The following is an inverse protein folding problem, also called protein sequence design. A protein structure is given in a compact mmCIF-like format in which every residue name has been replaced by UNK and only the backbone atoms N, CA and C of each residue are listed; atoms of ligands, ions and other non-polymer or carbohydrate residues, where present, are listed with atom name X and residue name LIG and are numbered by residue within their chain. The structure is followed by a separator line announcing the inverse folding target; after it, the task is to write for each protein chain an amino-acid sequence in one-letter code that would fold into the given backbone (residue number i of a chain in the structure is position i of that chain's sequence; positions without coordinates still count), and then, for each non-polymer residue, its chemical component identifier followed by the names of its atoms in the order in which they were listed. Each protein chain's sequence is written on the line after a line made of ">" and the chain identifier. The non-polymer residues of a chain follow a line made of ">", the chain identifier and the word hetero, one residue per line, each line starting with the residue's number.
data_IF_125315216521
#
_entry.id   IF_125315216521
#
_cell.length_a   1.000
_cell.length_b   1.000
_cell.length_c   1.000
_cell.angle_alpha   90.00
_cell.angle_beta   90.00
_cell.angle_gamma   90.00
#
_symmetry.space_group_name_H-M   'P 1'
#
loop_
_entity.id
_entity.type
_entity.pdbx_description
1 polymer ?
#
# COMPACT_ATOMS: atom_id res chain seq x y z
N UNK A 1 27.48 -21.18 -55.80
CA UNK A 1 27.97 -20.39 -56.43
C UNK A 1 26.93 -18.94 -56.81
N UNK A 2 26.72 -17.79 -55.92
CA UNK A 2 27.56 -16.45 -56.17
C UNK A 2 25.67 -15.80 -57.05
N UNK A 3 25.25 -14.50 -56.13
CA UNK A 3 25.86 -13.93 -55.39
C UNK A 3 25.07 -12.67 -54.51
N UNK A 4 25.40 -11.99 -54.06
CA UNK A 4 24.81 -11.15 -53.33
C UNK A 4 24.59 -9.53 -54.54
N UNK A 5 23.47 -8.71 -54.22
CA UNK A 5 24.39 -7.19 -54.20
C UNK A 5 23.21 -6.73 -53.28
N UNK A 6 24.30 -6.09 -52.44
CA UNK A 6 23.88 -4.73 -51.51
C UNK A 6 23.62 -3.71 -52.44
N UNK A 7 22.57 -2.73 -51.44
CA UNK A 7 22.75 -1.09 -51.64
C UNK A 7 22.59 -0.43 -49.92
N UNK A 8 23.75 0.12 -49.90
CA UNK A 8 24.16 0.46 -49.02
C UNK A 8 23.49 2.33 -49.34
N UNK A 9 23.06 3.08 -48.65
CA UNK A 9 22.83 4.90 -48.82
C UNK A 9 23.45 4.95 -47.05
N UNK A 10 24.02 5.31 -46.72
CA UNK A 10 24.67 5.75 -45.52
C UNK A 10 24.17 7.10 -45.32
N UNK A 11 23.94 7.10 -44.35
CA UNK A 11 24.13 8.95 -43.63
C UNK A 11 24.81 8.92 -42.02
N UNK A 12 25.95 9.22 -42.09
CA UNK A 12 26.45 8.56 -40.56
C UNK A 12 26.29 10.30 -39.71
N UNK A 13 27.36 10.40 -38.55
CA UNK A 13 27.37 11.38 -37.49
C UNK A 13 26.15 11.56 -36.40
N UNK A 14 26.18 11.62 -35.18
CA UNK A 14 27.53 11.59 -34.28
C UNK A 14 26.99 10.82 -33.02
N UNK A 15 27.80 10.14 -32.30
CA UNK A 15 28.08 9.72 -31.04
C UNK A 15 28.46 11.07 -30.08
N UNK A 16 28.27 11.10 -29.05
CA UNK A 16 28.59 12.33 -27.94
C UNK A 16 27.66 13.32 -27.97
N UNK A 17 27.18 13.93 -26.50
CA UNK A 17 27.24 13.72 -25.28
C UNK A 17 26.42 14.26 -24.49
N UNK A 18 25.24 13.21 -23.76
CA UNK A 18 25.36 13.43 -22.11
C UNK A 18 25.40 15.19 -21.79
N UNK A 19 24.14 15.99 -20.89
CA UNK A 19 23.86 15.52 -19.61
C UNK A 19 22.77 16.01 -18.83
N UNK A 20 21.92 15.80 -17.96
CA UNK A 20 21.52 16.78 -16.74
C UNK A 20 19.99 17.27 -17.17
N UNK A 21 18.58 16.84 -16.24
CA UNK A 21 18.49 16.26 -15.07
C UNK A 21 17.07 15.47 -14.55
N UNK A 22 16.85 14.66 -14.07
CA UNK A 22 15.90 14.32 -13.54
C UNK A 22 14.57 13.19 -14.56
N UNK A 23 15.02 11.36 -14.13
CA UNK A 23 13.96 10.70 -14.31
C UNK A 23 12.65 11.35 -13.47
N UNK A 24 11.70 11.86 -13.66
CA UNK A 24 10.31 12.14 -13.57
C UNK A 24 9.41 11.09 -14.25
N UNK A 25 9.16 9.98 -12.93
CA UNK A 25 8.13 8.79 -13.24
C UNK A 25 6.71 9.59 -14.34
N UNK A 26 6.72 9.93 -15.30
CA UNK A 26 5.73 10.48 -15.77
C UNK A 26 4.49 9.21 -16.26
N UNK A 27 3.41 9.74 -15.52
CA UNK A 27 2.56 9.20 -15.72
C UNK A 27 2.14 9.81 -17.53
N UNK A 28 2.03 8.23 -17.92
CA UNK A 28 1.43 9.07 -19.60
C UNK A 28 -0.06 9.25 -19.89
N UNK A 29 -0.25 9.79 -18.89
CA UNK A 29 -1.46 10.88 -19.10
C UNK A 29 -1.69 11.93 -17.80
N UNK A 30 -1.71 12.77 -18.96
CA UNK A 30 -1.82 14.00 -17.99
C UNK A 30 -3.34 14.64 -17.32
N UNK A 31 -4.14 13.22 -17.44
CA UNK A 31 -5.54 13.32 -16.70
C UNK A 31 -5.54 13.93 -15.21
N UNK A 32 -5.26 15.00 -14.55
CA UNK A 32 -5.84 14.46 -13.23
C UNK A 32 -6.60 13.59 -12.57
N UNK A 33 -6.56 13.09 -11.16
CA UNK A 33 -7.68 12.38 -10.71
C UNK A 33 -9.40 13.27 -11.09
N UNK A 34 -10.09 12.58 -11.70
CA UNK A 34 -11.70 13.12 -11.72
C UNK A 34 -12.00 14.52 -10.62
N UNK A 35 -12.15 14.89 -10.34
CA UNK A 35 -13.51 15.85 -9.74
C UNK A 35 -14.75 14.62 -9.36
N UNK A 36 -16.00 14.52 -10.28
CA UNK A 36 -16.51 13.66 -10.24
C UNK A 36 -16.29 11.78 -9.77
N UNK A 37 -16.78 11.50 -8.72
CA UNK A 37 -16.25 9.89 -8.33
C UNK A 37 -17.05 9.20 -9.55
N UNK A 38 -18.38 9.51 -10.30
CA UNK A 38 -18.68 8.23 -11.27
C UNK A 38 -17.47 8.39 -12.47
N UNK A 39 -16.84 9.74 -12.68
CA UNK A 39 -16.03 9.33 -13.48
C UNK A 39 -14.33 7.86 -13.32
N UNK A 40 -14.36 8.16 -12.20
CA UNK A 40 -13.15 7.63 -11.53
C UNK A 40 -12.35 6.28 -11.56
N UNK A 41 -13.72 5.38 -12.25
CA UNK A 41 -13.77 4.07 -12.67
C UNK A 41 -12.72 3.92 -14.22
N UNK A 42 -13.80 4.84 -15.05
CA UNK A 42 -12.84 5.18 -16.26
C UNK A 42 -11.85 5.67 -16.00
N UNK A 43 -11.65 6.54 -15.59
CA UNK A 43 -10.32 7.19 -15.40
C UNK A 43 -8.64 6.29 -14.92
N UNK A 44 -9.15 5.69 -13.68
CA UNK A 44 -8.50 4.40 -13.71
C UNK A 44 -8.32 3.29 -14.72
N UNK A 45 -9.03 3.02 -15.80
CA UNK A 45 -8.91 2.08 -16.49
C UNK A 45 -8.11 2.56 -17.41
N UNK A 46 -8.23 3.92 -17.61
CA UNK A 46 -7.81 4.48 -19.28
C UNK A 46 -5.80 4.59 -18.28
N UNK A 47 -5.80 5.12 -16.91
CA UNK A 47 -3.99 5.27 -16.48
C UNK A 47 -3.59 4.35 -16.27
N UNK A 48 -4.48 3.00 -15.64
CA UNK A 48 -3.89 1.16 -15.18
C UNK A 48 -4.06 0.79 -16.21
N UNK A 49 -2.84 0.66 -17.48
CA UNK A 49 -3.10 -0.28 -18.00
C UNK A 49 -2.31 -1.91 -17.58
N UNK A 50 -3.01 -3.02 -18.29
CA UNK A 50 -2.24 -3.85 -18.04
C UNK A 50 -1.09 -3.96 -18.10
N UNK A 51 0.39 -4.34 -17.97
CA UNK A 51 1.48 -4.56 -18.34
C UNK A 51 2.16 -4.91 -19.64
N UNK A 52 1.73 -5.49 -20.46
CA UNK A 52 1.84 -5.89 -21.85
C UNK A 52 1.45 -4.97 -22.58
N UNK A 53 0.40 -3.87 -21.97
CA UNK A 53 0.00 -2.59 -22.96
C UNK A 53 0.74 -1.48 -21.94
N UNK A 54 1.67 -1.61 -21.60
CA UNK A 54 2.17 -0.19 -20.99
C UNK A 54 3.71 -0.02 -21.42
N UNK A 55 4.29 -1.47 -22.88
CA UNK A 55 5.58 -1.34 -23.25
C UNK A 55 7.12 -0.75 -22.07
N UNK A 56 7.67 -0.14 -22.56
CA UNK A 56 9.19 0.10 -22.05
C UNK A 56 8.93 1.30 -21.01
N UNK A 57 7.61 1.86 -20.49
CA UNK A 57 7.29 2.74 -19.54
C UNK A 57 6.97 2.43 -17.88
N UNK A 58 7.00 0.83 -18.24
CA UNK A 58 7.02 -0.20 -16.56
C UNK A 58 8.31 0.00 -16.37
N UNK A 59 8.50 -0.18 -15.01
CA UNK A 59 9.93 -0.86 -14.37
C UNK A 59 10.29 -2.09 -15.28
N UNK A 60 11.77 -2.20 -15.66
CA UNK A 60 12.14 -3.44 -16.15
C UNK A 60 12.08 -4.36 -15.27
N UNK A 61 12.20 -4.63 -14.32
CA UNK A 61 12.15 -5.96 -13.28
C UNK A 61 10.92 -5.97 -13.11
N UNK A 62 9.65 -5.60 -13.42
CA UNK A 62 8.71 -5.12 -13.24
C UNK A 62 7.96 -6.10 -14.54
N UNK A 63 8.32 -5.90 -15.12
CA UNK A 63 8.01 -6.14 -16.99
C UNK A 63 8.34 -7.53 -16.85
N UNK A 64 9.96 -7.78 -16.61
CA UNK A 64 10.46 -9.38 -16.62
C UNK A 64 9.62 -10.34 -15.55
N UNK A 65 9.26 -9.96 -14.42
CA UNK A 65 8.73 -10.37 -13.26
C UNK A 65 6.84 -11.26 -14.11
N UNK A 66 6.16 -9.90 -14.79
CA UNK A 66 4.86 -10.12 -15.74
C UNK A 66 5.06 -11.11 -16.58
N UNK A 67 6.00 -11.49 -17.60
CA UNK A 67 6.19 -12.56 -18.59
C UNK A 67 5.50 -13.92 -18.12
N UNK A 68 6.07 -14.21 -16.83
CA UNK A 68 5.42 -15.56 -16.77
C UNK A 68 5.36 -15.64 -15.10
N UNK A 69 3.74 -15.66 -14.72
CA UNK A 69 3.34 -15.41 -13.76
C UNK A 69 3.10 -16.96 -13.23
N UNK A 70 3.48 -17.48 -11.82
CA UNK A 70 3.34 -18.55 -11.47
C UNK A 70 2.53 -18.60 -9.91
N UNK A 71 1.24 -19.51 -10.25
CA UNK A 71 0.38 -19.38 -9.50
C UNK A 71 0.21 -20.50 -8.46
N UNK A 72 0.40 -20.34 -7.05
CA UNK A 72 0.27 -21.25 -6.04
C UNK A 72 -1.19 -21.17 -5.16
N UNK A 73 -1.84 -22.43 -5.02
CA UNK A 73 -3.09 -22.40 -4.42
C UNK A 73 -2.87 -22.33 -3.20
N UNK A 74 -3.57 -21.90 -1.73
CA UNK A 74 -3.59 -22.12 -0.30
C UNK A 74 -4.92 -22.43 -0.51
N UNK A 75 -5.10 -23.88 0.22
CA UNK A 75 -6.60 -24.19 0.58
C UNK A 75 -6.51 -25.07 2.23
N UNK A 76 -7.15 -24.54 3.15
CA UNK A 76 -7.55 -25.24 4.53
C UNK A 76 -8.17 -26.90 4.55
N UNK A 77 -8.71 -27.00 3.51
CA UNK A 77 -9.27 -28.53 2.85
C UNK A 77 -7.95 -28.97 2.10
N UNK A 78 -7.23 -28.74 2.47
CA UNK A 78 -6.20 -29.78 1.61
C UNK A 78 -6.22 -29.40 -0.03
N UNK A 79 -7.03 -29.37 -0.91
CA UNK A 79 -7.45 -29.31 -2.09
C UNK A 79 -6.22 -27.84 -2.87
N UNK A 80 -5.37 -27.43 -2.44
CA UNK A 80 -4.44 -26.61 -2.37
C UNK A 80 -3.10 -26.79 -2.80
N UNK A 81 -2.19 -26.12 -3.01
CA UNK A 81 -0.66 -26.78 -2.96
C UNK A 81 -0.12 -26.84 -2.05
N UNK A 82 -0.52 -25.61 -1.06
CA UNK A 82 -0.20 -25.72 0.35
C UNK A 82 -1.78 -25.57 1.66
N UNK A 83 -2.01 -25.82 2.17
CA UNK A 83 -2.81 -26.09 3.99
C UNK A 83 -2.64 -23.89 4.67
N UNK A 84 -1.81 -23.76 4.56
CA UNK A 84 -1.12 -22.30 5.11
C UNK A 84 -0.40 -21.43 4.47
N UNK A 85 -0.54 -20.08 4.87
CA UNK A 85 0.29 -19.24 3.96
C UNK A 85 1.82 -18.94 4.07
N UNK A 86 1.74 -19.38 5.28
CA UNK A 86 3.50 -19.44 5.54
C UNK A 86 4.19 -20.63 4.69
N UNK A 87 3.84 -21.62 4.49
CA UNK A 87 4.07 -23.08 3.77
C UNK A 87 4.47 -22.13 2.01
N UNK A 88 3.23 -21.61 1.86
CA UNK A 88 3.38 -21.19 0.48
C UNK A 88 4.46 -20.04 0.03
N UNK A 89 4.42 -18.79 1.03
CA UNK A 89 5.67 -18.04 1.11
C UNK A 89 6.96 -18.52 0.75
N UNK A 90 7.26 -20.05 2.01
CA UNK A 90 8.38 -20.84 2.34
C UNK A 90 8.76 -21.40 0.62
N UNK A 91 8.27 -21.50 -0.08
CA UNK A 91 8.26 -22.37 -1.29
C UNK A 91 8.85 -21.11 -2.42
N UNK A 92 8.64 -20.18 -2.04
CA UNK A 92 9.49 -19.08 -3.03
C UNK A 92 10.42 -18.85 -3.04
N UNK A 93 11.22 -18.59 -4.26
CA UNK A 93 12.70 -18.94 -3.58
C UNK A 93 13.46 -17.44 -3.44
N UNK A 94 14.58 -17.18 -2.65
CA UNK A 94 15.32 -15.60 -2.20
C UNK A 94 15.62 -15.55 -4.02
N UNK A 95 15.69 -14.03 -3.45
CA UNK A 95 16.15 -13.63 -4.87
C UNK A 95 15.04 -13.80 -6.36
N UNK A 96 13.82 -13.98 -6.15
CA UNK A 96 12.71 -14.32 -6.81
C UNK A 96 12.24 -12.99 -7.47
N UNK A 97 12.07 -13.26 -8.84
CA UNK A 97 12.51 -12.61 -10.29
C UNK A 97 11.15 -12.94 -11.35
N UNK A 98 10.02 -13.49 -10.21
CA UNK A 98 8.73 -13.55 -11.14
C UNK A 98 7.29 -13.40 -10.29
N UNK A 99 6.58 -13.01 -10.72
CA UNK A 99 5.19 -12.66 -10.10
C UNK A 99 4.94 -13.98 -9.93
N UNK A 100 4.75 -13.78 -8.59
CA UNK A 100 4.47 -15.43 -7.88
C UNK A 100 2.82 -15.06 -7.24
N UNK A 101 1.48 -15.74 -7.63
CA UNK A 101 0.19 -15.71 -7.13
C UNK A 101 -0.11 -16.26 -5.98
N UNK A 102 -0.07 -16.01 -4.73
CA UNK A 102 -0.17 -16.73 -3.52
C UNK A 102 -2.17 -16.92 -3.63
N UNK A 103 -2.71 -17.44 -4.26
CA UNK A 103 -4.19 -18.00 -4.35
C UNK A 103 -4.86 -18.39 -3.33
N UNK A 104 -5.58 -17.28 -2.56
CA UNK A 104 -6.00 -17.97 -1.27
C UNK A 104 -7.86 -18.26 -1.30
N UNK A 105 -7.88 -19.36 -0.69
CA UNK A 105 -9.41 -20.08 -0.65
C UNK A 105 -9.80 -19.23 0.45
N UNK A 106 -10.91 -18.86 0.44
CA UNK A 106 -11.47 -18.41 1.52
C UNK A 106 -11.69 -19.23 3.15
N UNK A 107 -11.62 -18.79 4.13
CA UNK A 107 -11.31 -19.22 5.21
C UNK A 107 -10.35 -18.18 6.73
N UNK A 108 -10.46 -18.73 7.66
CA UNK A 108 -9.91 -18.09 8.40
C UNK A 108 -8.05 -18.60 9.02
N UNK A 109 -7.37 -17.61 8.42
CA UNK A 109 -5.99 -17.88 8.81
C UNK A 109 -5.11 -17.41 9.67
N UNK A 110 -5.22 -18.15 10.76
CA UNK A 110 -4.51 -17.71 11.98
C UNK A 110 -2.81 -17.93 11.83
N UNK A 111 -2.45 -16.85 11.46
CA UNK A 111 -1.09 -16.79 11.37
C UNK A 111 -0.22 -15.57 11.67
N UNK A 112 0.60 -15.58 11.94
CA UNK A 112 1.90 -14.75 12.29
C UNK A 112 2.69 -14.37 10.54
N UNK A 113 2.23 -13.91 9.79
CA UNK A 113 2.59 -13.82 8.03
C UNK A 113 3.74 -12.68 7.90
N UNK A 114 5.30 -12.91 7.69
CA UNK A 114 6.31 -12.17 7.28
C UNK A 114 6.17 -12.51 5.76
N UNK A 115 6.47 -11.98 4.98
CA UNK A 115 7.55 -11.70 3.32
C UNK A 115 8.01 -10.80 3.47
N UNK A 116 9.66 -11.48 3.49
CA UNK A 116 10.88 -10.73 3.33
C UNK A 116 11.12 -10.31 2.29
N UNK A 117 12.46 -9.16 2.57
CA UNK A 117 12.99 -8.46 1.71
C UNK A 117 13.25 -9.29 -0.10
N UNK A 118 13.68 -10.56 0.61
CA UNK A 118 14.20 -11.35 -0.59
C UNK A 118 13.20 -11.89 -1.61
N UNK A 119 11.93 -12.06 -1.28
CA UNK A 119 10.65 -12.50 -1.81
C UNK A 119 10.17 -11.36 -2.58
N UNK A 120 10.99 -10.53 -3.72
CA UNK A 120 9.65 -9.49 -4.38
C UNK A 120 8.83 -9.92 -5.30
N UNK A 121 7.64 -9.49 -5.83
CA UNK A 121 6.86 -10.03 -6.67
C UNK A 121 5.90 -10.67 -5.81
N UNK A 122 5.72 -10.85 -4.62
CA UNK A 122 4.69 -11.91 -4.22
C UNK A 122 3.25 -11.32 -4.44
N UNK A 123 2.12 -11.86 -4.77
CA UNK A 123 0.47 -11.35 -5.15
C UNK A 123 -0.17 -12.11 -4.10
N UNK A 124 -0.83 -11.58 -2.80
CA UNK A 124 -2.03 -11.87 -2.56
C UNK A 124 -3.02 -11.97 -3.14
N UNK A 125 -3.98 -12.80 -3.50
CA UNK A 125 -5.03 -13.17 -4.45
C UNK A 125 -6.23 -14.11 -3.40
N UNK A 126 -7.71 -13.09 -2.99
CA UNK A 126 -8.60 -13.97 -2.57
C UNK A 126 -9.82 -13.64 -3.76
N UNK A 127 -11.38 -14.89 -3.46
CA UNK A 127 -12.22 -14.25 -4.15
C UNK A 127 -13.08 -13.59 -3.74
N UNK A 128 -13.20 -11.97 -3.99
CA UNK A 128 -14.32 -10.90 -3.46
C UNK A 128 -15.54 -11.14 -2.86
N UNK A 129 -15.94 -12.84 -2.64
CA UNK A 129 -17.53 -12.86 -2.46
C UNK A 129 -16.83 -14.01 -0.95
N UNK A 130 -15.70 -14.44 -1.19
CA UNK A 130 -15.44 -15.41 -0.22
C UNK A 130 -13.58 -14.71 0.41
N UNK A 131 -13.63 -13.76 0.61
CA UNK A 131 -12.21 -12.87 1.35
C UNK A 131 -11.21 -14.14 2.20
N UNK A 132 -10.29 -14.54 2.02
CA UNK A 132 -10.08 -14.79 3.12
C UNK A 132 -9.72 -14.13 4.43
N UNK A 133 -9.51 -14.34 5.59
CA UNK A 133 -8.75 -13.61 6.78
C UNK A 133 -8.04 -14.21 7.58
N UNK A 134 -6.95 -13.99 7.37
CA UNK A 134 -5.43 -13.18 7.63
C UNK A 134 -5.26 -12.91 9.36
N UNK A 135 -5.41 -13.54 10.25
CA UNK A 135 -5.28 -12.83 11.23
C UNK A 135 -4.19 -13.36 12.55
N UNK A 136 -4.37 -12.40 13.36
CA UNK A 136 -3.07 -12.95 14.58
C UNK A 136 -3.67 -12.05 15.78
N UNK A 137 -3.05 -11.87 17.11
CA UNK A 137 -3.04 -11.14 18.21
C UNK A 137 -1.80 -10.85 18.34
N UNK A 138 -0.78 -10.33 17.88
CA UNK A 138 0.47 -9.56 18.14
C UNK A 138 0.08 -8.14 18.78
N UNK A 139 0.65 -8.15 20.24
CA UNK A 139 0.59 -7.10 20.69
C UNK A 139 1.90 -5.84 21.00
N UNK A 140 2.48 -4.64 21.21
CA UNK A 140 3.85 -3.78 21.51
C UNK A 140 4.15 -4.44 22.40
N UNK A 141 3.42 -5.14 23.66
CA UNK A 141 4.08 -5.46 24.46
C UNK A 141 4.74 -6.95 24.49
N UNK A 142 4.61 -7.81 23.33
CA UNK A 142 4.94 -9.09 23.01
C UNK A 142 5.89 -8.73 21.99
N UNK A 143 6.11 -8.01 20.70
CA UNK A 143 6.48 -7.63 19.74
C UNK A 143 7.45 -6.33 19.29
N UNK A 144 7.04 -5.33 20.37
CA UNK A 144 6.90 -4.07 19.64
C UNK A 144 6.13 -3.56 18.50
N UNK A 145 5.80 -2.54 18.18
CA UNK A 145 4.70 -1.71 17.53
C UNK A 145 4.51 -2.64 15.78
N UNK A 146 6.00 -2.67 15.41
CA UNK A 146 6.07 -2.86 14.25
C UNK A 146 6.26 -4.28 13.83
N UNK A 147 6.31 -4.93 14.78
CA UNK A 147 6.43 -6.49 14.94
C UNK A 147 5.26 -7.26 15.23
N UNK A 148 4.38 -5.92 16.04
CA UNK A 148 3.16 -6.94 16.49
C UNK A 148 2.37 -7.46 15.02
N UNK A 149 2.15 -7.00 13.76
CA UNK A 149 1.49 -6.71 12.87
C UNK A 149 1.56 -8.07 12.37
N UNK A 150 -0.13 -8.45 12.12
CA UNK A 150 -0.60 -9.99 11.52
C UNK A 150 0.15 -10.22 10.04
N UNK A 151 0.12 -9.61 9.26
CA UNK A 151 0.92 -9.35 8.06
C UNK A 151 1.88 -8.37 7.94
N UNK A 152 3.71 -8.80 7.95
CA UNK A 152 4.40 -8.08 7.70
C UNK A 152 5.15 -8.19 6.31
N UNK A 153 4.92 -7.08 5.60
CA UNK A 153 5.43 -6.89 4.33
C UNK A 153 6.93 -6.53 4.06
N UNK A 154 7.95 -6.62 3.96
CA UNK A 154 9.16 -6.15 3.60
C UNK A 154 9.69 -6.08 1.71
N UNK A 155 8.77 -6.55 1.39
CA UNK A 155 9.35 -7.30 -0.18
C UNK A 155 8.64 -6.42 -0.80
N UNK A 156 9.08 -5.93 -1.99
CA UNK A 156 9.00 -4.81 -3.11
C UNK A 156 8.09 -5.84 -4.22
N UNK A 157 7.12 -4.50 -4.65
CA UNK A 157 6.36 -4.98 -5.75
C UNK A 157 5.23 -6.34 -5.13
N UNK A 158 5.25 -5.77 -3.90
CA UNK A 158 3.96 -6.61 -3.27
C UNK A 158 2.45 -6.30 -3.75
N UNK A 159 1.27 -7.52 -4.02
CA UNK A 159 0.42 -7.13 -4.37
C UNK A 159 -0.71 -8.00 -3.26
N UNK A 160 -1.78 -6.92 -3.09
CA UNK A 160 -2.99 -7.74 -2.54
C UNK A 160 -4.06 -7.49 -2.91
N UNK A 161 -4.98 -8.54 -3.38
CA UNK A 161 -6.37 -7.90 -3.91
C UNK A 161 -7.37 -9.38 -3.21
N UNK A 162 -8.49 -8.45 -2.64
CA UNK A 162 -9.65 -9.33 -1.92
C UNK A 162 -9.32 -10.12 -0.38
N UNK A 163 -8.24 -9.60 0.34
CA UNK A 163 -8.15 -9.85 1.73
C UNK A 163 -8.50 -9.39 2.96
N UNK A 164 -9.03 -9.67 3.42
CA UNK A 164 -9.22 -9.81 5.20
C UNK A 164 -7.70 -9.80 6.02
N UNK A 165 -7.31 -8.74 6.60
CA UNK A 165 -6.00 -8.59 7.26
C UNK A 165 -6.88 -7.82 8.64
N UNK A 166 -6.56 -8.78 9.85
CA UNK A 166 -6.69 -8.68 11.09
C UNK A 166 -6.26 -8.88 12.19
N UNK A 167 -5.60 -7.70 12.91
CA UNK A 167 -5.11 -7.69 14.22
C UNK A 167 -6.24 -7.90 15.26
N UNK A 168 -6.66 -9.56 15.98
CA UNK A 168 -7.43 -9.75 17.22
C UNK A 168 -6.96 -9.61 18.74
N UNK A 169 -6.25 -9.01 18.70
CA UNK A 169 -5.59 -8.13 20.23
C UNK A 169 -6.98 -7.43 20.40
N UNK A 170 -7.09 -7.57 22.05
CA UNK A 170 -8.54 -6.73 22.98
C UNK A 170 -8.22 -5.20 22.41
N UNK A 171 -9.29 -4.47 22.29
CA UNK A 171 -9.33 -2.96 22.23
C UNK A 171 -8.21 -2.24 23.18
N UNK A 172 -7.80 -1.32 23.52
CA UNK A 172 -6.94 -0.98 24.48
C UNK A 172 -8.14 -0.47 25.28
N UNK A 173 -8.00 -1.20 26.47
CA UNK A 173 -8.62 -0.43 27.74
C UNK A 173 -8.50 0.61 28.31
N UNK A 174 -7.09 1.56 28.42
CA UNK A 174 -5.69 2.25 28.79
C UNK A 174 -5.52 1.94 30.28
N UNK A 175 -5.51 0.76 30.74
CA UNK A 175 -4.59 0.05 31.43
C UNK A 175 -3.06 -0.66 30.97
N UNK A 176 -3.39 -1.15 30.03
CA UNK A 176 -2.63 -2.27 29.35
C UNK A 176 -1.54 -1.32 28.33
N UNK A 177 0.20 -1.55 29.04
CA UNK A 177 1.07 -1.20 29.11
C UNK A 177 1.26 -1.75 27.09
N UNK A 178 1.61 -1.23 25.78
CA UNK A 178 2.17 -1.94 24.92
C UNK A 178 1.06 -2.46 23.96
N UNK A 179 -0.13 -1.74 24.51
CA UNK A 179 -1.81 -2.23 23.89
C UNK A 179 -1.64 -2.48 22.42
N UNK A 180 -0.98 -1.36 21.95
CA UNK A 180 -0.93 -1.19 20.45
C UNK A 180 -0.81 -2.77 19.54
N UNK A 181 -1.58 -2.64 18.38
CA UNK A 181 -1.87 -3.91 17.81
C UNK A 181 -1.96 -3.79 16.24
N UNK A 182 -0.61 -4.02 15.39
CA UNK A 182 -0.78 -4.02 14.09
C UNK A 182 -1.47 -5.46 13.19
N UNK A 183 -2.30 -4.49 12.21
CA UNK A 183 -2.66 -5.69 11.54
C UNK A 183 -2.33 -6.38 10.26
N UNK A 184 -1.61 -4.69 9.38
CA UNK A 184 -0.75 -5.03 8.06
C UNK A 184 0.60 -3.77 8.26
N UNK A 185 1.92 -4.43 8.34
CA UNK A 185 2.95 -3.21 8.22
C UNK A 185 3.49 -2.99 6.54
N UNK A 186 3.52 -2.41 6.09
CA UNK A 186 3.61 -2.36 4.78
C UNK A 186 5.07 -1.52 4.64
N UNK A 187 6.43 -1.93 4.25
CA UNK A 187 7.42 -1.71 4.06
C UNK A 187 8.97 -1.62 2.85
N UNK A 188 7.94 -2.25 1.82
CA UNK A 188 8.63 -2.97 0.66
C UNK A 188 8.01 -2.17 -0.29
N UNK A 189 9.01 -1.78 -1.44
CA UNK A 189 8.39 -0.33 -2.21
C UNK A 189 7.59 -0.50 -3.53
N UNK A 190 6.71 0.10 -4.25
CA UNK A 190 6.02 0.06 -5.35
C UNK A 190 4.73 -1.07 -4.88
N UNK A 191 4.39 -1.34 -3.45
CA UNK A 191 3.46 -2.26 -3.46
C UNK A 191 1.88 -1.75 -3.70
N UNK A 192 0.96 -2.41 -3.89
CA UNK A 192 -0.66 -2.06 -4.25
C UNK A 192 -1.38 -3.33 -3.47
N UNK A 193 -2.72 -2.79 -3.34
CA UNK A 193 -3.70 -3.12 -2.43
C UNK A 193 -5.30 -2.53 -2.93
N UNK A 194 -5.90 -4.07 -3.44
CA UNK A 194 -7.35 -3.58 -3.87
C UNK A 194 -8.46 -4.59 -3.42
N UNK A 195 -9.40 -3.87 -3.38
CA UNK A 195 -10.45 -3.77 -2.08
C UNK A 195 -10.11 -5.29 -1.18
N UNK A 196 -9.35 -4.59 -0.30
CA UNK A 196 -8.71 -5.07 0.70
C UNK A 196 -9.44 -4.61 1.93
N UNK A 197 -9.45 -5.79 3.41
CA UNK A 197 -9.94 -4.65 4.35
C UNK A 197 -9.04 -5.13 5.71
N UNK A 198 -8.40 -4.19 6.40
CA UNK A 198 -7.54 -3.74 7.56
C UNK A 198 -8.19 -3.54 8.59
N UNK A 199 -8.21 -4.30 9.89
CA UNK A 199 -9.38 -4.45 10.58
C UNK A 199 -8.23 -4.31 11.79
N UNK A 200 -8.45 -2.98 12.88
CA UNK A 200 -8.07 -3.39 14.44
C UNK A 200 -8.10 -2.33 15.22
N UNK A 201 -7.52 -1.94 16.38
CA UNK A 201 -7.78 -0.77 17.19
C UNK A 201 -6.61 0.27 16.85
N UNK A 202 -5.46 0.30 18.15
CA UNK A 202 -4.53 1.32 17.64
C UNK A 202 -3.27 0.88 16.63
N UNK A 203 -2.93 1.36 16.24
CA UNK A 203 -1.87 1.46 14.97
C UNK A 203 -2.09 0.13 14.17
N UNK A 204 -3.81 0.27 13.61
CA UNK A 204 -3.86 -0.97 12.86
C UNK A 204 -3.38 -0.94 11.38
N UNK A 205 -3.13 -0.20 10.54
CA UNK A 205 -1.95 -0.10 9.63
C UNK A 205 -0.53 0.86 9.81
N UNK A 206 0.53 0.32 9.85
CA UNK A 206 1.67 0.47 9.56
C UNK A 206 2.39 0.34 8.44
N UNK A 207 1.67 2.01 7.44
CA UNK A 207 2.40 2.18 6.05
C UNK A 207 3.72 2.94 6.26
N UNK A 208 4.80 2.24 6.38
CA UNK A 208 6.04 2.54 7.12
C UNK A 208 7.01 2.83 6.24
N UNK A 209 7.37 2.77 4.87
CA UNK A 209 8.02 3.40 4.00
C UNK A 209 7.35 2.61 2.74
N UNK A 210 8.10 3.58 1.50
CA UNK A 210 7.61 2.85 0.34
C UNK A 210 6.79 3.96 -0.81
N UNK A 211 6.46 3.55 -1.30
CA UNK A 211 5.82 4.03 -2.48
C UNK A 211 4.20 2.93 -2.49
N UNK A 212 3.67 3.45 -1.92
CA UNK A 212 2.43 2.33 -1.74
C UNK A 212 0.60 2.83 -2.74
N UNK A 213 0.10 1.91 -2.87
CA UNK A 213 -1.48 2.05 -3.65
C UNK A 213 -2.73 1.96 -2.76
N UNK A 214 -3.37 2.20 -2.20
CA UNK A 214 -4.84 1.35 -1.69
C UNK A 214 -5.82 1.63 -2.94
N UNK A 215 -6.58 0.94 -3.16
CA UNK A 215 -7.56 0.89 -3.84
C UNK A 215 -9.40 0.23 -3.41
N UNK A 216 -10.34 1.00 -2.94
CA UNK A 216 -11.46 0.27 -2.55
C UNK A 216 -11.31 -0.57 -1.50
N UNK A 217 -10.09 -0.07 -1.01
CA UNK A 217 -9.86 -0.91 0.57
C UNK A 217 -11.13 0.16 1.37
N UNK A 218 -11.00 -0.70 2.22
CA UNK A 218 -11.81 -0.68 4.17
C UNK A 218 -10.78 -0.93 5.34
N UNK A 219 -10.65 0.37 5.84
CA UNK A 219 -9.31 0.18 7.31
C UNK A 219 -10.38 0.95 8.23
N UNK A 220 -10.42 0.44 9.56
CA UNK A 220 -10.70 0.50 10.50
C UNK A 220 -9.89 0.07 11.77
N UNK A 221 -10.08 1.43 12.32
CA UNK A 221 -9.23 1.39 13.97
C UNK A 221 -9.84 2.48 14.73
N UNK A 222 -8.98 3.07 16.00
CA UNK A 222 -8.76 3.82 17.03
C UNK A 222 -8.14 5.11 16.43
N UNK A 223 -7.21 4.70 17.50
CA UNK A 223 -5.65 5.92 17.18
C UNK A 223 -4.80 5.27 16.40
N UNK A 224 -4.32 6.44 16.19
CA UNK A 224 -3.46 6.51 14.98
C UNK A 224 -3.53 5.35 13.88
N UNK A 225 -4.34 4.89 13.13
CA UNK A 225 -4.30 3.56 12.46
C UNK A 225 -4.48 3.76 11.38
N UNK A 226 -3.39 4.59 10.63
CA UNK A 226 -2.93 4.31 9.53
C UNK A 226 -2.02 5.61 9.89
N UNK A 227 -0.44 4.78 10.11
CA UNK A 227 0.82 5.64 10.52
C UNK A 227 2.22 5.22 10.02
N UNK A 228 3.11 5.97 9.95
CA UNK A 228 4.22 5.80 9.14
C UNK A 228 4.72 6.93 8.40
N UNK A 229 5.89 6.49 7.81
CA UNK A 229 6.35 7.49 6.72
C UNK A 229 6.21 6.99 4.83
N UNK A 230 4.98 6.30 4.50
CA UNK A 230 5.00 5.80 3.29
C UNK A 230 5.17 7.28 2.68
N UNK A 231 5.30 7.27 1.01
CA UNK A 231 4.51 7.82 0.36
C UNK A 231 3.40 6.99 -0.40
N UNK A 232 2.45 7.42 -0.02
CA UNK A 232 1.14 6.45 -0.30
C UNK A 232 -0.25 7.34 -0.76
N UNK A 233 -1.00 6.80 -2.20
CA UNK A 233 -2.09 7.26 -2.54
C UNK A 233 -3.05 6.38 -1.75
N UNK A 234 -4.25 6.71 -1.49
CA UNK A 234 -5.31 6.01 -0.50
C UNK A 234 -6.65 6.55 -1.72
N UNK A 235 -7.44 5.99 -2.08
CA UNK A 235 -8.49 6.06 -3.23
C UNK A 235 -9.96 5.33 -2.99
N UNK A 236 -10.73 6.31 -2.49
CA UNK A 236 -11.61 5.53 -2.31
C UNK A 236 -11.73 4.54 -0.77
N UNK A 237 -11.18 5.04 0.31
CA UNK A 237 -11.06 4.21 1.39
C UNK A 237 -11.53 4.87 2.72
N UNK A 238 -11.97 4.53 3.71
CA UNK A 238 -12.43 5.00 5.45
C UNK A 238 -10.94 5.35 6.15
N UNK A 239 -10.59 6.14 6.68
CA UNK A 239 -9.37 6.52 7.57
C UNK A 239 -8.96 7.91 7.82
N UNK A 240 -8.19 7.79 9.52
CA UNK A 240 -7.70 8.91 10.24
C UNK A 240 -5.89 8.49 10.52
N UNK A 241 -5.45 9.57 10.80
CA UNK A 241 -3.95 9.41 10.56
C UNK A 241 -3.06 10.00 11.41
N UNK A 242 -1.94 9.37 11.28
CA UNK A 242 -0.11 9.75 12.56
C UNK A 242 0.60 9.51 11.65
N UNK A 243 1.10 10.70 10.51
CA UNK A 243 2.03 10.73 9.29
C UNK A 243 3.20 10.68 10.40
N UNK A 244 4.36 10.27 9.72
CA UNK A 244 5.96 10.47 10.33
C UNK A 244 6.54 11.21 9.72
N UNK A 245 6.67 11.96 8.88
CA UNK A 245 7.75 12.21 7.98
C UNK A 245 8.51 13.58 9.17
N UNK A 246 9.40 13.99 9.18
CA UNK A 246 10.34 14.66 9.84
C UNK A 246 10.99 15.76 9.39
N UNK A 247 10.90 16.14 8.35
CA UNK A 247 11.84 17.25 7.54
C UNK A 247 11.04 17.87 6.02
N UNK A 248 11.40 19.01 5.59
CA UNK A 248 10.83 19.35 4.44
C UNK A 248 11.71 18.64 3.13
N UNK A 249 12.46 18.25 2.91
CA UNK A 249 13.26 17.26 2.33
C UNK A 249 13.07 16.15 1.84
N UNK A 250 12.01 15.14 2.76
CA UNK A 250 11.59 13.94 2.50
C UNK A 250 10.69 14.06 1.75
N UNK A 251 10.45 13.07 0.87
CA UNK A 251 9.29 12.81 -0.18
C UNK A 251 8.29 11.87 0.03
N UNK A 252 7.99 12.28 1.36
CA UNK A 252 6.87 11.13 2.20
C UNK A 252 5.51 11.85 2.44
N UNK A 253 4.44 11.41 2.44
CA UNK A 253 3.09 11.66 3.07
C UNK A 253 2.08 10.99 2.11
N UNK A 254 0.67 11.47 2.53
CA UNK A 254 -0.62 10.48 2.17
C UNK A 254 -1.42 11.68 1.51
N UNK A 255 -1.77 10.57 0.56
CA UNK A 255 -2.87 11.42 -0.40
C UNK A 255 -4.03 10.83 -0.23
N UNK A 256 -5.04 11.13 0.36
CA UNK A 256 -6.70 10.67 0.03
C UNK A 256 -7.68 10.96 -0.87
N UNK A 257 -7.80 10.80 -1.92
CA UNK A 257 -8.70 10.98 -2.62
C UNK A 257 -10.03 9.83 -2.83
N UNK A 258 -11.16 11.02 -3.17
CA UNK A 258 -12.19 9.96 -3.25
C UNK A 258 -13.36 9.42 -1.83
N UNK A 259 -11.93 9.68 -1.04
CA UNK A 259 -12.18 8.91 0.66
C UNK A 259 -13.38 9.18 1.35
N UNK A 260 -14.07 8.14 2.20
CA UNK A 260 -15.32 8.64 3.02
C UNK A 260 -14.59 7.83 4.33
N UNK A 261 -14.37 9.23 5.52
CA UNK A 261 -14.40 9.45 6.58
C UNK A 261 -15.56 8.93 7.85
N UNK A 262 -15.91 8.08 8.19
CA UNK A 262 -16.76 7.70 9.11
C UNK A 262 -17.16 6.82 10.17
N UNK A 263 -17.42 6.78 11.52
CA UNK A 263 -17.27 6.10 12.29
C UNK A 263 -18.64 6.36 13.53
N UNK A 264 -18.29 5.71 14.57
CA UNK A 264 -18.72 5.60 15.94
C UNK A 264 -18.35 6.73 16.91
N UNK A 265 -17.00 7.01 16.76
CA UNK A 265 -16.47 8.43 17.31
C UNK A 265 -17.04 9.81 17.56
N UNK A 266 -17.24 10.39 18.33
CA UNK A 266 -17.43 11.87 18.44
C UNK A 266 -15.71 12.81 18.83
N UNK A 267 -15.60 13.55 17.56
CA UNK A 267 -14.70 14.51 18.15
C UNK A 267 -13.09 13.80 17.65
N UNK A 268 -13.31 12.92 16.67
CA UNK A 268 -12.12 12.84 16.40
C UNK A 268 -11.45 13.29 15.00
N UNK A 269 -10.10 13.38 15.10
CA UNK A 269 -9.38 14.19 14.56
C UNK A 269 -9.00 13.22 12.76
N UNK A 270 -8.69 14.21 11.82
CA UNK A 270 -8.26 14.00 10.28
C UNK A 270 -7.11 13.36 10.52
N UNK A 271 -5.81 13.82 11.84
CA UNK A 271 -4.68 13.37 12.14
C UNK A 271 -4.35 14.27 12.85
N UNK A 272 -3.22 13.84 13.32
CA UNK A 272 -2.16 14.81 14.38
C UNK A 272 -0.43 14.55 13.93
N UNK A 273 -0.11 15.57 14.41
CA UNK A 273 1.52 15.95 13.78
C UNK A 273 2.19 14.80 14.85
N UNK A 274 2.43 13.45 14.09
CA UNK A 274 3.22 12.33 15.38
C UNK A 274 5.03 12.77 15.12
N UNK A 275 4.99 13.72 14.15
CA UNK A 275 6.44 14.21 14.25
C UNK A 275 6.76 15.50 13.41
N UNK A 276 7.90 15.89 13.37
CA UNK A 276 7.93 17.52 13.02
C UNK A 276 7.06 18.01 12.16
N UNK A 277 7.12 16.93 10.42
CA UNK A 277 7.08 17.62 9.34
C UNK A 277 5.90 16.55 8.34
N UNK A 278 5.28 16.21 9.00
CA UNK A 278 4.06 15.52 8.68
C UNK A 278 3.34 16.34 7.49
N UNK A 279 3.13 14.85 6.24
CA UNK A 279 2.01 15.77 5.06
C UNK A 279 0.85 15.11 4.52
N UNK A 280 0.22 15.26 4.95
CA UNK A 280 -1.06 14.77 4.74
C UNK A 280 -2.44 15.40 3.81
N UNK A 281 -3.03 14.61 3.07
CA UNK A 281 -4.10 15.69 1.73
C UNK A 281 -5.17 14.48 1.65
N UNK A 282 -6.14 15.31 2.32
CA UNK A 282 -7.72 14.71 1.76
C UNK A 282 -8.40 15.88 0.51
N UNK A 283 -9.04 14.91 -0.55
CA UNK A 283 -9.13 15.92 -1.73
C UNK A 283 -10.86 14.81 -1.90
N UNK A 284 -11.74 15.46 -2.34
CA UNK A 284 -12.93 14.98 -2.63
C UNK A 284 -13.65 13.87 -1.79
N UNK A 285 -13.35 14.49 -0.44
CA UNK A 285 -13.89 13.26 0.62
C UNK A 285 -14.51 13.19 1.18
N UNK A 286 -14.96 12.43 1.35
CA UNK A 286 -16.81 12.99 2.19
C UNK A 286 -16.72 11.93 3.55
N UNK A 287 -16.52 13.08 4.35
CA UNK A 287 -16.65 13.13 6.32
C UNK A 287 -17.78 13.35 7.14
N UNK A 288 -18.26 12.87 7.29
CA UNK A 288 -19.17 12.69 8.29
C UNK A 288 -19.26 13.30 9.74
N UNK A 289 -19.70 14.00 10.58
CA UNK A 289 -19.64 14.85 11.95
C UNK A 289 -18.91 14.34 13.07
N UNK A 290 -18.31 12.65 12.31
CA UNK A 290 -17.88 12.39 13.63
C UNK A 290 -16.14 13.04 13.85
N UNK A 291 -15.45 13.99 12.89
CA UNK A 291 -14.92 14.86 12.56
C UNK A 291 -14.99 15.92 13.69
N UNK A 292 -14.02 15.98 14.46
CA UNK A 292 -13.90 17.40 15.28
C UNK A 292 -13.51 18.78 14.29
N UNK A 293 -14.59 19.94 14.97
CA UNK A 293 -14.45 21.16 13.81
C UNK A 293 -13.12 21.70 13.17
N UNK A 294 -11.81 21.54 14.85
CA UNK A 294 -10.76 21.82 14.23
C UNK A 294 -9.62 20.72 13.30
N UNK A 295 -10.57 19.81 13.12
CA UNK A 295 -9.61 18.87 11.99
C UNK A 295 -8.61 17.95 12.32
N UNK A 296 -7.77 18.88 12.38
CA UNK A 296 -6.09 18.10 13.10
C UNK A 296 -6.10 18.91 14.39
N UNK A 297 -4.90 17.77 14.83
CA UNK A 297 -4.27 17.98 16.05
C UNK A 297 -2.74 18.48 15.97
N UNK A 298 -1.92 19.03 16.66
CA UNK A 298 -0.59 19.32 16.93
C UNK A 298 -0.11 18.57 17.61
N UNK A 299 -0.91 17.53 18.34
CA UNK A 299 -0.41 16.61 18.67
C UNK A 299 0.31 17.21 20.23
N UNK A 300 0.13 18.14 21.06
CA UNK A 300 0.55 19.14 22.21
C UNK A 300 2.02 19.62 21.57
N UNK A 301 2.03 19.71 20.29
CA UNK A 301 3.23 20.41 20.14
C UNK A 301 3.12 21.67 18.81
N UNK A 302 2.74 22.82 19.19
CA UNK A 302 1.95 23.86 18.46
C UNK A 302 3.15 24.25 17.89
N UNK A 303 4.72 24.29 17.92
CA UNK A 303 5.56 24.24 17.36
C UNK A 303 5.88 24.16 16.54
N UNK A 304 4.96 22.58 16.02
CA UNK A 304 4.99 21.74 14.59
C UNK A 304 4.22 22.93 13.64
N UNK A 305 2.95 23.51 14.09
CA UNK A 305 2.51 24.31 12.87
C UNK A 305 3.03 24.89 11.94
N UNK A 306 4.48 25.49 11.99
CA UNK A 306 5.06 25.45 11.29
C UNK A 306 5.67 25.50 9.88
N UNK A 307 5.33 23.72 10.26
CA UNK A 307 5.84 22.45 9.33
C UNK A 307 5.10 21.86 8.82
N UNK A 308 4.23 21.28 9.67
CA UNK A 308 3.32 20.46 8.99
C UNK A 308 2.79 20.87 7.77
N UNK A 309 1.98 20.07 7.18
CA UNK A 309 1.62 20.35 5.87
C UNK A 309 0.08 18.88 5.67
N UNK A 310 -1.00 20.09 6.29
CA UNK A 310 -2.61 19.43 6.57
C UNK A 310 -2.86 19.99 5.76
N UNK A 311 -3.62 19.65 4.47
CA UNK A 311 -5.17 19.59 3.24
C UNK A 311 -5.85 19.08 3.39
N UNK A 312 -7.04 19.86 2.98
CA UNK A 312 -8.47 19.61 2.61
C UNK A 312 -8.58 20.22 1.07
N UNK A 313 -9.15 19.66 0.23
CA UNK A 313 -9.64 20.24 -0.97
C UNK A 313 -10.38 19.50 -1.62
N UNK A 314 -12.16 20.23 -1.06
CA UNK A 314 -13.27 20.17 -2.09
C UNK A 314 -13.39 18.69 -1.54
#
# INVERSE_FOLDING_TARGET
>A
MTGKRSRNIEVGAAICTILVLAPVVLSQNSSPIPVDKSQLKAWFNANIKPASARGSTIDPALAKAEVAAHIIKVKKDGSGDFDTITKAIASVPSGNTKRVIISIGGGSYREKIRIDRSKPFITFYGDPRNMPNLSYDGTARQYGTVDSATLIVESDYFVAANIVIQNTAPRPDGVMVGAQAVSLRISGDKAAFYNCKIIGFQDTLCDDRGNHFFKDCYIRGTVDFIFGSGKSLYLGVTVITAQARESSSENTGYSFVHCTVTGTASGAYLGRAWKTSPRVVFAYTNMSSVIHPLGWSDNLHPERAKTVFFGEYK
#
